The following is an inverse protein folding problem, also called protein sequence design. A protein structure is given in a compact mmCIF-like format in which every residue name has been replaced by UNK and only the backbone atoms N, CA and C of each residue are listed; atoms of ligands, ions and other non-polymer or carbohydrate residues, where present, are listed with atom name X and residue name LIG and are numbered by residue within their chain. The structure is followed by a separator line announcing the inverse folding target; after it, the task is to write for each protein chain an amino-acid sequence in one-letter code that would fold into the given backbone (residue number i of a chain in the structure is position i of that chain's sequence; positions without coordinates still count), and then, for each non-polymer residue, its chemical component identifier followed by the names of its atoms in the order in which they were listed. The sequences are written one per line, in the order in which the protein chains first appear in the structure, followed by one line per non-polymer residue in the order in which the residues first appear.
data_IF_768871584150
#
_entry.id   IF_768871584150
#
_cell.length_a   1.000
_cell.length_b   1.000
_cell.length_c   1.000
_cell.angle_alpha   90.00
_cell.angle_beta   90.00
_cell.angle_gamma   90.00
#
_symmetry.space_group_name_H-M   'P 1'
#
loop_
_entity.id
_entity.type
_entity.pdbx_description
1 polymer ?
#
# COMPACT_ATOMS: atom_id res chain seq x y z
N UNK A 1 27.68 -11.76 5.48
CA UNK A 1 26.68 -11.12 5.86
C UNK A 1 26.42 -9.67 6.48
N UNK A 2 25.90 -8.67 5.90
CA UNK A 2 25.76 -7.54 6.81
C UNK A 2 24.63 -7.56 7.59
N UNK A 3 25.02 -7.18 8.68
CA UNK A 3 23.99 -6.85 9.86
C UNK A 3 23.54 -5.37 10.45
N UNK A 4 22.90 -5.49 10.22
CA UNK A 4 21.88 -3.62 10.45
C UNK A 4 21.53 -3.87 11.69
N UNK A 5 21.94 -3.02 12.45
CA UNK A 5 21.12 -2.78 14.00
C UNK A 5 19.84 -1.48 14.01
N UNK A 6 18.71 -1.47 14.82
CA UNK A 6 17.77 -0.66 14.88
C UNK A 6 17.63 0.13 16.20
N UNK A 7 17.57 0.96 16.77
CA UNK A 7 17.60 1.12 18.02
C UNK A 7 15.58 1.38 18.32
N UNK A 8 14.55 1.62 17.32
CA UNK A 8 13.41 1.22 17.41
C UNK A 8 12.68 -0.15 17.64
N UNK A 9 13.23 -0.52 18.31
CA UNK A 9 12.92 -2.00 18.50
C UNK A 9 11.17 -2.05 18.67
N UNK A 10 10.31 -1.28 18.97
CA UNK A 10 8.68 -0.95 18.74
C UNK A 10 8.42 -0.94 17.42
N UNK A 11 8.76 -0.32 16.49
CA UNK A 11 8.57 0.11 15.06
C UNK A 11 8.52 -1.35 14.56
N UNK A 12 10.33 -1.73 14.72
CA UNK A 12 10.61 -3.34 14.10
C UNK A 12 9.53 -4.16 14.63
N UNK A 13 9.37 -4.59 15.40
CA UNK A 13 8.31 -5.49 16.23
C UNK A 13 7.12 -5.27 15.54
N UNK A 14 6.73 -4.41 15.22
CA UNK A 14 5.25 -3.50 14.38
C UNK A 14 5.12 -3.46 12.88
N UNK A 15 6.27 -3.46 12.70
CA UNK A 15 6.86 -3.59 11.33
C UNK A 15 6.47 -5.33 11.26
N UNK A 16 7.14 -6.22 12.04
CA UNK A 16 7.04 -7.70 11.92
C UNK A 16 5.29 -8.03 11.81
N UNK A 17 4.68 -8.23 12.84
CA UNK A 17 3.17 -8.50 12.86
C UNK A 17 2.77 -7.67 11.55
N UNK A 18 2.26 -6.48 11.78
CA UNK A 18 1.29 -5.83 10.54
C UNK A 18 1.76 -6.41 9.14
N UNK A 19 3.36 -6.27 8.55
CA UNK A 19 3.38 -7.00 7.01
C UNK A 19 2.52 -8.74 7.02
N UNK A 20 2.14 -9.26 7.88
CA UNK A 20 1.57 -10.54 7.83
C UNK A 20 0.66 -10.55 6.91
N UNK A 21 -0.50 -9.32 8.00
CA UNK A 21 -1.71 -8.92 7.54
C UNK A 21 -1.63 -8.04 5.78
N UNK A 22 -0.65 -7.34 5.85
CA UNK A 22 -0.83 -7.09 4.10
C UNK A 22 -0.22 -8.02 2.71
N UNK A 23 0.39 -9.31 3.56
CA UNK A 23 0.37 -10.40 2.71
C UNK A 23 -0.65 -10.60 2.34
N UNK A 24 -1.00 -11.89 3.70
CA UNK A 24 -2.38 -11.97 3.64
C UNK A 24 -3.50 -11.38 2.69
N UNK A 25 -3.57 -10.10 2.83
CA UNK A 25 -4.24 -9.09 1.73
C UNK A 25 -3.62 -9.08 0.10
N UNK A 26 -2.57 -8.71 0.02
CA UNK A 26 -1.88 -9.29 -1.28
C UNK A 26 -2.28 -10.91 -1.83
N UNK A 27 -2.40 -11.73 -0.94
CA UNK A 27 -2.49 -13.49 -1.24
C UNK A 27 -4.07 -13.29 -1.55
N UNK A 28 -5.33 -12.78 -1.14
CA UNK A 28 -6.66 -12.59 -1.39
C UNK A 28 -6.47 -11.92 -2.71
N UNK A 29 -5.91 -10.84 -3.08
CA UNK A 29 -6.01 -9.92 -4.43
C UNK A 29 -5.21 -10.98 -5.26
N UNK A 30 -4.01 -11.73 -5.38
CA UNK A 30 -4.00 -12.57 -6.03
C UNK A 30 -4.79 -13.76 -6.51
N UNK A 31 -5.37 -14.17 -5.71
CA UNK A 31 -6.57 -15.61 -5.42
C UNK A 31 -7.29 -14.95 -6.36
N UNK A 32 -7.87 -13.40 -6.68
CA UNK A 32 -9.30 -13.28 -6.89
C UNK A 32 -8.72 -12.34 -8.33
N UNK A 33 -7.02 -13.35 -8.99
CA UNK A 33 -6.84 -12.84 -10.39
C UNK A 33 -6.36 -11.45 -10.88
N UNK A 34 -6.24 -10.88 -9.70
CA UNK A 34 -5.51 -9.22 -9.88
C UNK A 34 -4.25 -9.08 -9.87
N UNK A 35 -3.92 -8.03 -11.27
CA UNK A 35 -2.80 -8.38 -11.78
C UNK A 35 -1.68 -7.63 -10.42
N UNK A 36 0.02 -7.55 -10.57
CA UNK A 36 1.05 -7.07 -10.24
C UNK A 36 0.43 -5.83 -9.91
N UNK A 37 -0.13 -4.82 -10.26
CA UNK A 37 -0.40 -3.51 -10.23
C UNK A 37 -1.12 -2.74 -8.40
N UNK A 38 -2.02 -4.47 -8.81
CA UNK A 38 -3.31 -3.84 -7.67
C UNK A 38 -2.30 -4.67 -6.55
N UNK A 39 -1.41 -5.49 -6.48
CA UNK A 39 -0.65 -6.18 -5.67
C UNK A 39 0.56 -4.86 -4.67
N UNK A 40 1.28 -4.16 -6.00
CA UNK A 40 1.86 -3.09 -5.91
C UNK A 40 0.85 -1.98 -4.71
N UNK A 41 0.10 -1.51 -5.65
CA UNK A 41 -0.84 -0.79 -4.60
C UNK A 41 -1.66 -0.98 -3.19
N UNK A 42 -1.90 -2.55 -2.98
CA UNK A 42 -1.68 -3.14 -1.72
C UNK A 42 -0.57 -2.99 -0.66
N UNK A 43 0.59 -2.96 -1.38
CA UNK A 43 1.70 -2.84 0.01
C UNK A 43 2.35 -1.42 -0.04
N UNK A 44 1.89 -0.61 -1.08
CA UNK A 44 2.20 0.80 -0.92
C UNK A 44 1.36 1.17 0.30
N UNK A 45 0.15 1.17 -0.01
CA UNK A 45 -1.31 1.10 1.00
C UNK A 45 -0.98 0.78 2.38
N UNK A 46 -0.70 -0.38 2.02
CA UNK A 46 -0.56 -1.30 3.25
C UNK A 46 0.96 -0.67 4.57
N UNK A 47 1.35 -0.53 3.62
CA UNK A 47 2.85 0.50 4.15
C UNK A 47 2.32 1.80 5.01
N UNK A 48 1.45 2.73 4.47
CA UNK A 48 1.16 3.49 4.86
C UNK A 48 0.04 3.36 6.08
N UNK A 49 -0.80 2.46 6.02
CA UNK A 49 -1.39 1.98 6.80
C UNK A 49 -0.36 1.98 8.38
N UNK A 50 1.06 0.99 8.09
CA UNK A 50 1.96 0.48 8.95
C UNK A 50 2.27 1.71 9.97
N UNK A 51 2.62 2.44 8.93
CA UNK A 51 3.84 3.68 9.23
C UNK A 51 2.65 4.69 9.61
N UNK A 52 1.57 5.01 9.30
CA UNK A 52 0.75 6.16 10.32
C UNK A 52 -0.05 5.29 12.15
N UNK A 53 0.23 4.03 11.93
CA UNK A 53 -0.09 3.09 13.09
C UNK A 53 1.37 3.72 13.91
N UNK A 54 2.45 3.08 13.20
CA UNK A 54 3.73 2.97 13.95
C UNK A 54 4.26 4.77 14.58
N UNK A 55 4.07 5.74 13.50
CA UNK A 55 4.07 6.76 14.16
C UNK A 55 3.27 7.43 14.94
N UNK A 56 2.09 7.46 14.98
CA UNK A 56 1.18 7.96 15.93
C UNK A 56 0.98 6.58 17.07
N UNK A 57 2.01 6.04 17.37
CA UNK A 57 2.14 5.17 18.33
C UNK A 57 3.85 5.43 19.21
N UNK A 58 4.45 6.25 18.60
CA UNK A 58 5.82 6.99 18.63
C UNK A 58 7.09 6.46 18.27
N UNK A 59 6.40 5.67 16.99
CA UNK A 59 7.83 4.51 16.25
C UNK A 59 8.31 5.75 15.35
N UNK A 60 9.61 5.40 14.55
CA UNK A 60 10.10 6.53 13.75
C UNK A 60 9.65 5.75 12.36
N UNK A 61 9.37 7.03 11.79
CA UNK A 61 8.75 7.11 10.50
C UNK A 61 10.12 6.19 9.49
N UNK A 62 11.42 6.00 9.71
CA UNK A 62 12.34 5.59 8.69
C UNK A 62 12.23 3.84 9.05
N UNK A 63 12.00 3.62 10.51
CA UNK A 63 11.76 2.43 10.42
C UNK A 63 10.89 1.40 9.52
N UNK A 64 9.77 1.87 9.38
CA UNK A 64 8.96 1.62 8.32
C UNK A 64 9.45 1.62 6.67
N UNK A 65 10.02 2.56 6.37
CA UNK A 65 10.93 2.68 5.18
C UNK A 65 12.37 1.99 5.11
N UNK A 66 13.10 1.19 5.88
CA UNK A 66 13.95 0.79 5.68
C UNK A 66 13.47 -0.92 5.78
N UNK A 67 14.91 -1.47 6.35
CA UNK A 67 14.90 -3.15 5.86
C UNK A 67 13.93 -3.78 6.68
N UNK A 68 13.63 -2.94 7.91
CA UNK A 68 12.80 -4.23 8.74
C UNK A 68 10.78 -3.98 8.43
N UNK A 69 10.77 -2.79 7.51
CA UNK A 69 9.58 -2.36 7.23
C UNK A 69 9.52 -2.80 5.69
N UNK A 70 9.20 -1.96 4.73
CA UNK A 70 9.28 -1.86 3.46
C UNK A 70 10.30 -3.20 2.43
N UNK A 71 11.28 -3.48 2.95
CA UNK A 71 11.94 -4.25 2.56
C UNK A 71 11.33 -6.03 3.25
N UNK A 72 11.24 -5.84 4.14
CA UNK A 72 10.65 -7.43 4.60
C UNK A 72 9.03 -7.63 4.42
N UNK A 73 8.78 -6.41 3.91
CA UNK A 73 7.02 -6.60 3.53
C UNK A 73 6.65 -6.86 2.30
N UNK A 74 7.73 -6.17 1.47
CA UNK A 74 7.74 -6.77 0.04
C UNK A 74 8.23 -7.92 -0.25
N UNK A 75 9.46 -8.35 0.21
CA UNK A 75 9.42 -9.71 0.39
C UNK A 75 8.45 -11.15 0.74
N UNK A 76 7.56 -10.87 2.42
CA UNK A 76 6.20 -11.47 2.49
C UNK A 76 5.19 -11.35 1.68
N UNK A 77 5.04 -9.94 1.01
CA UNK A 77 3.93 -10.21 0.23
C UNK A 77 3.84 -10.37 -1.30
N UNK A 78 4.94 -10.62 -1.56
CA UNK A 78 5.38 -11.03 -3.39
C UNK A 78 5.88 -12.63 -3.45
N UNK A 79 6.51 -12.61 -1.94
CA UNK A 79 6.29 -14.97 -2.41
C UNK A 79 5.45 -15.78 -2.18
N UNK A 80 5.74 -16.51 -3.35
CA UNK A 80 4.88 -17.98 -3.14
C UNK A 80 5.10 -18.72 -1.85
N UNK A 81 6.59 -18.60 -1.01
CA UNK A 81 6.60 -19.12 0.00
C UNK A 81 6.11 -18.80 1.01
N UNK A 82 5.07 -17.69 1.01
CA UNK A 82 5.15 -16.70 2.81
C UNK A 82 3.85 -17.18 2.55
N UNK A 83 3.62 -18.19 3.85
CA UNK A 83 2.30 -18.48 4.48
C UNK A 83 1.02 -17.70 4.44
N UNK A 84 1.37 -16.64 4.83
CA UNK A 84 0.23 -15.35 4.81
C UNK A 84 -0.49 -15.07 2.92
N UNK A 85 0.53 -14.99 2.42
CA UNK A 85 0.73 -14.48 0.77
C UNK A 85 -0.34 -16.18 0.55
N UNK A 86 0.35 -17.32 0.85
CA UNK A 86 -0.12 -19.16 0.42
C UNK A 86 -2.15 -18.84 1.09
N UNK A 87 -1.95 -18.39 2.19
CA UNK A 87 -3.12 -18.16 2.61
C UNK A 87 -4.04 -17.25 2.06
N UNK A 88 -3.74 -16.40 1.97
CA UNK A 88 -4.74 -15.50 1.31
C UNK A 88 -4.94 -15.92 -0.22
N UNK A 89 -4.14 -16.01 -1.02
CA UNK A 89 -4.90 -16.91 -2.02
C UNK A 89 -5.91 -17.65 -2.49
N UNK A 90 -5.46 -18.73 -1.66
CA UNK A 90 -6.49 -19.57 -1.22
C UNK A 90 -7.93 -19.12 -0.85
N UNK A 91 -8.07 -18.08 0.09
CA UNK A 91 -8.91 -17.07 0.60
C UNK A 91 -9.90 -16.76 -0.32
N UNK A 92 -8.97 -16.23 -1.40
CA UNK A 92 -9.30 -15.15 -2.82
C UNK A 92 -9.95 -16.38 -3.82
N UNK A 93 -9.04 -17.21 -4.27
CA UNK A 93 -9.75 -18.71 -4.97
C UNK A 93 -11.76 -19.22 -4.05
N UNK A 94 -11.93 -18.55 -3.12
CA UNK A 94 -13.07 -18.76 -2.50
C UNK A 94 -12.87 -20.08 -1.36
N UNK A 95 -11.80 -20.39 -0.89
CA UNK A 95 -11.61 -21.24 0.38
C UNK A 95 -12.17 -20.83 1.54
N UNK A 96 -12.72 -21.11 2.39
CA UNK A 96 -13.05 -20.60 3.94
C UNK A 96 -11.69 -20.30 4.54
N UNK A 97 -11.64 -20.01 5.84
CA UNK A 97 -10.32 -19.56 6.64
C UNK A 97 -9.78 -20.85 6.90
N UNK A 98 -10.52 -21.83 7.67
CA UNK A 98 -10.14 -22.82 8.25
C UNK A 98 -9.72 -23.95 7.07
N UNK A 99 -10.02 -24.11 6.02
CA UNK A 99 -9.47 -24.59 4.64
C UNK A 99 -8.41 -24.22 4.20
N UNK A 100 -8.29 -23.20 4.52
CA UNK A 100 -6.98 -21.96 3.85
C UNK A 100 -5.67 -22.36 5.00
N UNK A 101 -6.23 -22.32 6.16
CA UNK A 101 -5.40 -22.78 7.34
C UNK A 101 -4.82 -24.23 7.22
N UNK A 102 -5.88 -24.91 7.03
CA UNK A 102 -5.25 -26.30 6.75
C UNK A 102 -4.49 -27.01 5.71
N UNK A 103 -5.00 -26.19 4.77
CA UNK A 103 -4.28 -26.17 3.48
C UNK A 103 -2.80 -25.86 3.67
N UNK A 104 -2.62 -24.87 4.13
CA UNK A 104 -1.11 -23.94 4.23
C UNK A 104 -0.33 -24.87 5.18
N UNK A 105 -1.09 -25.55 6.14
CA UNK A 105 -0.01 -26.75 7.53
C UNK A 105 0.44 -25.92 7.98
N UNK A 106 0.70 -24.65 8.70
CA UNK A 106 1.28 -23.77 9.34
C UNK A 106 0.75 -22.43 9.93
N UNK A 107 1.02 -22.40 11.06
CA UNK A 107 0.80 -20.77 11.49
C UNK A 107 0.74 -19.89 10.48
N UNK A 108 -0.29 -19.28 10.42
CA UNK A 108 -0.65 -18.09 9.73
C UNK A 108 -0.97 -17.01 10.74
N UNK A 109 0.37 -16.10 11.01
CA UNK A 109 0.54 -15.06 11.63
C UNK A 109 0.04 -13.98 11.23
N UNK A 110 -0.67 -13.37 9.95
CA UNK A 110 -1.35 -12.70 9.47
C UNK A 110 -2.77 -12.60 10.13
N UNK A 111 -3.15 -13.87 10.19
CA UNK A 111 -4.58 -13.83 10.97
C UNK A 111 -4.65 -13.42 12.56
N UNK A 112 -3.34 -14.23 13.01
CA UNK A 112 -3.35 -13.84 14.62
C UNK A 112 -2.83 -12.35 15.02
N UNK A 113 -2.27 -11.62 14.07
CA UNK A 113 -2.09 -10.26 14.00
C UNK A 113 -3.74 -9.65 13.91
N UNK A 114 -4.17 -10.30 13.05
CA UNK A 114 -5.51 -9.54 12.78
C UNK A 114 -6.15 -8.76 13.87
N UNK A 115 -6.62 -9.44 15.39
CA UNK A 115 -7.49 -8.87 15.97
C UNK A 115 -6.43 -7.62 17.06
N UNK A 116 -5.18 -8.00 17.34
CA UNK A 116 -4.44 -6.97 17.79
C UNK A 116 -4.20 -5.56 17.08
N UNK A 117 -4.13 -5.98 15.66
CA UNK A 117 -3.70 -4.76 14.84
C UNK A 117 -5.51 -3.88 15.10
N UNK A 118 -6.32 -4.17 14.84
CA UNK A 118 -8.18 -3.61 14.81
C UNK A 118 -8.25 -3.11 16.33
N UNK A 119 -7.72 -4.26 17.24
CA UNK A 119 -7.35 -3.24 18.89
C UNK A 119 -6.70 -2.00 18.75
N UNK A 120 -5.60 -2.08 18.11
CA UNK A 120 -4.51 -0.74 17.89
C UNK A 120 -5.11 0.38 17.30
N UNK A 121 -5.51 0.26 15.89
CA UNK A 121 -6.37 0.99 14.94
C UNK A 121 -7.46 1.68 16.14
N UNK A 122 -8.30 1.30 16.53
CA UNK A 122 -9.45 1.81 17.89
C UNK A 122 -8.65 2.75 18.35
N UNK A 123 -7.82 1.99 19.35
CA UNK A 123 -7.13 2.80 20.60
C UNK A 123 -6.70 3.76 20.15
N UNK A 124 -5.57 3.85 18.80
CA UNK A 124 -5.61 5.22 18.56
C UNK A 124 -5.80 6.13 17.19
N UNK A 125 -6.82 5.78 17.61
CA UNK A 125 -7.96 6.23 15.98
C UNK A 125 -7.17 6.29 14.92
N UNK A 126 -7.01 5.22 14.42
CA UNK A 126 -5.71 5.55 12.86
C UNK A 126 -6.59 4.76 11.77
N UNK A 127 -7.19 4.85 11.07
CA UNK A 127 -7.75 4.40 10.29
C UNK A 127 -6.98 3.34 9.35
N UNK A 128 -7.20 2.23 9.26
CA UNK A 128 -6.44 0.84 8.72
C UNK A 128 -6.99 0.02 7.29
N UNK A 129 -7.66 0.58 6.51
CA UNK A 129 -8.89 0.37 5.60
C UNK A 129 -8.13 -1.56 5.18
N UNK A 130 -7.04 -1.57 4.71
CA UNK A 130 -6.88 -2.28 4.35
C UNK A 130 -6.74 -3.72 5.50
N UNK A 131 -6.76 -3.24 6.31
CA UNK A 131 -6.62 -4.06 7.93
C UNK A 131 -7.44 -4.81 8.15
N UNK A 132 -8.88 -3.76 7.96
CA UNK A 132 -10.27 -3.81 8.27
C UNK A 132 -11.03 -4.44 7.14
N UNK A 133 -10.42 -4.29 6.43
CA UNK A 133 -11.00 -5.08 5.14
C UNK A 133 -10.62 -6.68 4.98
N UNK A 134 -9.26 -6.87 5.33
CA UNK A 134 -8.65 -8.70 5.54
C UNK A 134 -9.78 -8.85 6.87
N UNK A 135 -10.04 -8.31 7.91
CA UNK A 135 -10.68 -8.72 8.90
C UNK A 135 -11.75 -8.78 8.81
N UNK A 136 -12.53 -8.24 8.27
CA UNK A 136 -14.06 -8.30 7.49
C UNK A 136 -14.15 -9.63 7.08
N UNK A 137 -13.64 -9.79 5.77
CA UNK A 137 -13.50 -10.99 4.95
C UNK A 137 -12.88 -11.75 6.19
N UNK A 138 -11.74 -12.18 6.90
CA UNK A 138 -11.85 -13.26 8.07
C UNK A 138 -12.91 -13.79 8.78
N UNK A 139 -13.53 -12.58 8.55
CA UNK A 139 -15.14 -12.77 9.43
C UNK A 139 -16.42 -13.18 8.98
N UNK A 140 -15.98 -13.79 7.40
CA UNK A 140 -16.98 -13.83 6.41
C UNK A 140 -18.07 -12.55 6.53
N UNK A 141 -18.21 -11.62 6.76
CA UNK A 141 -19.05 -10.61 6.75
C UNK A 141 -18.86 -9.80 5.32
N UNK A 142 -18.31 -10.37 4.72
CA UNK A 142 -17.83 -9.34 3.30
C UNK A 142 -17.03 -10.30 2.20
N UNK A 143 -17.77 -10.94 1.16
CA UNK A 143 -16.73 -11.88 0.15
C UNK A 143 -15.41 -10.88 -0.28
N UNK A 144 -14.45 -11.69 -0.68
CA UNK A 144 -13.24 -11.23 -1.23
C UNK A 144 -13.46 -10.06 -2.43
N UNK A 145 -14.47 -10.76 -3.04
CA UNK A 145 -14.47 -9.79 -4.26
C UNK A 145 -15.34 -8.56 -3.92
N UNK A 146 -16.63 -8.34 -3.32
CA UNK A 146 -16.62 -7.55 -2.77
C UNK A 146 -16.31 -6.46 -1.94
N UNK A 147 -14.99 -7.05 -1.24
CA UNK A 147 -14.41 -6.31 -0.52
C UNK A 147 -13.24 -5.50 -1.54
N UNK A 148 -12.34 -6.02 -2.29
CA UNK A 148 -11.77 -5.58 -2.99
C UNK A 148 -12.43 -4.53 -3.97
N UNK A 149 -13.45 -4.46 -4.06
CA UNK A 149 -14.54 -3.98 -5.34
C UNK A 149 -14.45 -2.53 -4.64
N UNK A 150 -15.11 -2.27 -2.93
CA UNK A 150 -15.45 -1.18 -1.91
C UNK A 150 -13.95 -0.74 -1.54
N UNK A 151 -12.75 -1.13 -1.70
CA UNK A 151 -11.41 -0.85 -1.38
C UNK A 151 -11.32 0.34 -2.48
N UNK A 152 -11.19 0.08 -4.11
CA UNK A 152 -11.38 0.93 -5.24
C UNK A 152 -12.16 1.78 -5.31
N UNK A 153 -13.60 1.56 -4.54
CA UNK A 153 -14.14 2.89 -4.81
C UNK A 153 -14.19 3.60 -3.58
N UNK A 154 -13.16 3.76 -2.80
CA UNK A 154 -12.98 4.94 -1.80
C UNK A 154 -12.96 5.90 -2.21
N UNK A 155 -13.56 6.99 -1.30
CA UNK A 155 -13.30 8.25 -2.41
C UNK A 155 -11.43 8.56 -1.79
N UNK A 156 -11.08 9.68 -3.40
CA UNK A 156 -9.76 10.06 -3.87
C UNK A 156 -9.64 10.57 -2.78
N UNK A 157 -8.32 9.93 -2.00
CA UNK A 157 -7.70 11.01 -1.22
C UNK A 157 -6.32 11.52 -1.44
N UNK A 158 -5.66 12.68 -1.23
CA UNK A 158 -4.53 13.17 -1.63
C UNK A 158 -3.31 12.40 -1.44
N UNK A 159 -2.44 12.03 -2.04
CA UNK A 159 -1.13 11.15 -1.25
C UNK A 159 0.09 11.58 -0.82
N UNK A 160 -0.20 12.96 -0.60
CA UNK A 160 0.91 13.82 -0.25
C UNK A 160 -0.08 14.08 1.53
N UNK A 161 0.56 14.59 2.35
CA UNK A 161 0.38 14.96 4.07
C UNK A 161 0.19 16.32 3.19
N UNK A 162 -0.46 17.22 4.43
CA UNK A 162 -0.91 18.52 4.52
C UNK A 162 0.44 19.23 4.48
N UNK A 163 1.89 18.83 5.47
CA UNK A 163 3.28 19.02 5.73
C UNK A 163 4.13 19.46 4.41
N UNK A 164 3.40 18.80 2.93
CA UNK A 164 4.06 19.08 1.70
C UNK A 164 3.53 20.34 1.18
N UNK A 165 2.37 20.69 1.37
CA UNK A 165 1.40 21.40 0.76
C UNK A 165 1.89 23.10 1.67
N UNK A 166 2.59 22.96 3.11
CA UNK A 166 2.97 23.67 3.42
C UNK A 166 4.74 24.58 3.44
N UNK A 167 5.03 23.04 2.13
CA UNK A 167 6.52 23.53 1.52
C UNK A 167 6.19 24.43 0.34
N UNK A 168 5.81 25.61 0.50
CA UNK A 168 5.70 26.43 -0.40
C UNK A 168 6.39 25.94 -1.89
N UNK A 169 6.27 25.13 -2.51
CA UNK A 169 6.72 24.72 -3.85
C UNK A 169 6.22 25.77 -5.06
N UNK A 170 4.97 26.36 -4.38
CA UNK A 170 4.53 27.28 -5.63
C UNK A 170 5.11 28.68 -5.48
N UNK A 171 6.14 29.81 -4.34
CA UNK A 171 6.68 30.51 -4.21
C UNK A 171 8.40 30.05 -4.84
N UNK A 172 9.09 28.98 -5.31
CA UNK A 172 10.29 28.76 -5.47
C UNK A 172 9.86 28.66 -7.21
N UNK A 173 9.27 28.14 -7.36
CA UNK A 173 9.22 27.47 -9.36
C UNK A 173 8.26 28.43 -9.90
N UNK A 174 7.08 29.15 -9.34
CA UNK A 174 6.23 30.14 -10.08
C UNK A 174 6.64 31.65 -10.22
N UNK A 175 7.49 31.78 -9.09
CA UNK A 175 8.33 33.53 -9.67
C UNK A 175 9.19 33.58 -10.42
N UNK A 176 9.68 32.64 -11.57
CA UNK A 176 10.98 32.56 -12.68
C UNK A 176 10.08 32.69 -13.97
N UNK A 177 8.64 32.31 -13.83
CA UNK A 177 7.86 32.63 -15.15
C UNK A 177 6.45 32.82 -15.26
N UNK A 178 6.42 34.45 -15.72
CA UNK A 178 4.89 35.30 -16.02
C UNK A 178 4.03 34.25 -16.56
N UNK A 179 2.51 33.69 -15.65
CA UNK A 179 1.62 33.65 -17.05
C UNK A 179 1.14 32.72 -17.28
N UNK A 180 1.24 31.83 -17.15
CA UNK A 180 0.85 30.62 -17.98
C UNK A 180 0.37 29.35 -16.56
N UNK A 181 -1.13 29.55 -15.95
CA UNK A 181 -1.60 28.43 -15.27
C UNK A 181 -1.14 27.41 -15.68
N UNK A 182 -0.40 26.40 -15.20
CA UNK A 182 0.11 25.25 -14.99
C UNK A 182 -1.21 24.27 -14.44
N UNK A 183 -1.88 23.78 -15.46
CA UNK A 183 -2.64 22.94 -14.74
C UNK A 183 -1.60 21.41 -14.45
N UNK A 184 -1.44 21.25 -13.05
CA UNK A 184 -1.06 20.19 -12.00
C UNK A 184 -2.11 18.62 -12.83
N UNK A 185 -1.33 18.01 -13.51
CA UNK A 185 -1.83 16.66 -14.08
C UNK A 185 -0.75 15.89 -13.08
N UNK A 186 -1.34 15.14 -11.85
CA UNK A 186 -0.26 14.09 -11.34
C UNK A 186 -1.27 12.47 -11.75
N UNK A 187 -0.38 11.98 -12.30
CA UNK A 187 -0.79 10.35 -12.63
C UNK A 187 -0.02 9.63 -12.08
N UNK A 188 -1.09 8.75 -11.43
CA UNK A 188 -0.25 7.55 -10.74
C UNK A 188 -0.57 6.00 -11.30
N UNK A 189 0.22 5.10 -12.16
CA UNK A 189 -0.07 4.25 -12.46
C UNK A 189 1.46 3.52 -13.21
N UNK A 190 1.33 2.46 -12.16
CA UNK A 190 2.67 1.25 -12.55
C UNK A 190 1.86 1.05 -13.52
N UNK A 191 2.55 1.06 -15.19
CA UNK A 191 1.96 0.57 -16.74
C UNK A 191 2.57 -1.06 -16.92
N UNK A 192 1.42 -1.56 -16.66
CA UNK A 192 1.53 -3.32 -17.26
C UNK A 192 1.03 -3.47 -18.76
N UNK A 193 0.66 -2.09 -19.45
CA UNK A 193 0.19 -2.30 -20.53
C UNK A 193 -0.01 -0.65 -21.04
N UNK A 194 0.55 -0.78 -21.62
CA UNK A 194 0.61 1.00 -22.75
C UNK A 194 -1.15 1.13 -22.80
N UNK A 195 -1.91 1.29 -21.72
CA UNK A 195 -3.44 2.05 -22.02
C UNK A 195 -3.36 3.48 -22.91
N UNK A 196 -4.79 3.26 -23.52
CA UNK A 196 -4.92 4.60 -24.54
C UNK A 196 -4.70 5.92 -23.97
N UNK A 197 -4.89 5.68 -22.50
CA UNK A 197 -4.63 6.98 -21.30
C UNK A 197 -3.39 7.90 -21.69
N UNK A 198 -1.95 6.71 -21.46
CA UNK A 198 -0.84 6.45 -21.23
C UNK A 198 -0.54 7.30 -22.42
N UNK A 199 -1.18 6.80 -23.56
CA UNK A 199 -0.43 7.10 -25.02
C UNK A 199 -0.69 8.94 -25.60
N UNK A 200 -2.03 9.41 -24.76
CA UNK A 200 -2.29 10.82 -24.34
C UNK A 200 -1.62 11.52 -23.52
N UNK A 201 -0.73 11.27 -22.34
CA UNK A 201 -0.68 11.32 -21.50
C UNK A 201 1.01 11.96 -22.12
N UNK A 202 1.86 10.82 -22.71
CA UNK A 202 3.23 11.24 -23.49
C UNK A 202 2.75 11.87 -24.38
N UNK A 203 1.57 11.79 -25.22
CA UNK A 203 1.70 13.25 -26.28
C UNK A 203 1.71 14.41 -25.90
N UNK A 204 0.39 14.65 -24.36
CA UNK A 204 0.25 15.86 -23.56
C UNK A 204 2.16 16.28 -23.20
N UNK A 205 2.89 15.25 -22.85
CA UNK A 205 4.05 15.63 -22.67
C UNK A 205 5.12 16.01 -24.07
N UNK A 206 5.06 15.42 -24.97
CA UNK A 206 5.74 15.66 -25.71
C UNK A 206 5.29 17.01 -26.33
N UNK A 207 4.30 17.68 -26.42
CA UNK A 207 4.05 18.76 -26.72
C UNK A 207 4.05 19.48 -25.97
N UNK A 208 4.29 19.48 -24.84
CA UNK A 208 4.29 20.62 -23.21
C UNK A 208 6.01 20.77 -23.71
N UNK A 209 7.34 19.78 -24.37
CA UNK A 209 8.39 20.14 -24.24
C UNK A 209 9.05 20.43 -25.47
N UNK A 210 8.06 20.33 -26.49
CA UNK A 210 7.93 21.09 -27.82
C UNK A 210 7.96 22.60 -28.05
N UNK A 211 7.20 22.59 -26.55
CA UNK A 211 6.77 24.15 -26.82
C UNK A 211 7.87 25.19 -25.67
N UNK A 212 8.91 24.16 -25.04
CA UNK A 212 9.94 25.23 -24.07
C UNK A 212 10.74 25.42 -24.93
N UNK A 213 10.68 23.97 -26.24
CA UNK A 213 12.68 24.62 -27.04
C UNK A 213 12.18 25.75 -28.18
N UNK A 214 11.27 26.44 -28.01
CA UNK A 214 10.81 27.60 -29.08
C UNK A 214 11.24 29.15 -28.31
N UNK A 215 12.13 28.94 -27.82
CA UNK A 215 12.37 30.58 -27.07
C UNK A 215 13.80 30.04 -26.29
N UNK A 216 14.36 30.38 -27.36
CA UNK A 216 16.05 30.91 -27.35
C UNK A 216 16.06 32.14 -28.36
#
# INVERSE_FOLDING_TARGET
MRVYTNVDVRGVELCGALKNIIALAAGISHGLNYGDNTRAAIITRGLSEMTRLGTTMGCLEQTFHGLAGIGDLIVTATSVHSRNFKCGTLIGQGYNVDEATKEVGMVVEGLNALPAAMQLSKRYDVEMPITATVDAIVKGKVSPNEAVKALMNRDRKTELTKSVADINFENSIIKSKRGLGMKRVITYGTFDLLHYGHINLLILFSKLISATDFVS
#
